data_IF_909622654529
#
_entry.id   IF_909622654529
#
_cell.length_a   1.000
_cell.length_b   1.000
_cell.length_c   1.000
_cell.angle_alpha   90.00
_cell.angle_beta   90.00
_cell.angle_gamma   90.00
#
_symmetry.space_group_name_H-M   'P 1'
#
loop_
_entity.id
_entity.type
_entity.pdbx_description
1 polymer ?
#
# COMPACT_ATOMS: atom_id res chain seq x y z
N UNK A 1 -27.43 -8.27 6.34
CA UNK A 1 -27.40 -7.04 6.51
C UNK A 1 -26.54 -7.29 8.47
N UNK A 2 -25.86 -8.41 8.77
CA UNK A 2 -25.11 -9.06 10.36
C UNK A 2 -24.01 -8.22 9.86
N UNK A 3 -23.37 -8.79 8.28
CA UNK A 3 -21.58 -9.26 8.01
C UNK A 3 -21.39 -7.48 8.10
N UNK A 4 -22.21 -6.71 7.44
CA UNK A 4 -21.33 -5.16 7.31
C UNK A 4 -21.37 -4.22 8.54
N UNK A 5 -22.16 -4.73 9.37
CA UNK A 5 -21.92 -4.29 10.67
C UNK A 5 -20.61 -4.63 11.37
N UNK A 6 -20.55 -5.88 11.61
CA UNK A 6 -19.37 -6.23 12.41
C UNK A 6 -18.06 -6.27 11.41
N UNK A 7 -18.34 -5.75 10.28
CA UNK A 7 -16.68 -5.76 9.65
C UNK A 7 -16.72 -4.44 10.10
N UNK A 8 -17.44 -3.47 9.56
CA UNK A 8 -17.06 -1.97 10.34
C UNK A 8 -16.79 -1.69 12.09
N UNK A 9 -17.45 -2.45 12.62
CA UNK A 9 -16.62 -2.12 13.76
C UNK A 9 -15.54 -3.28 14.32
N UNK A 10 -15.31 -4.19 13.74
CA UNK A 10 -13.59 -4.97 13.49
C UNK A 10 -12.73 -3.36 13.23
N UNK A 11 -13.08 -2.90 12.20
CA UNK A 11 -12.10 -1.96 11.49
C UNK A 11 -11.86 -0.51 12.52
N UNK A 12 -12.99 -0.37 13.09
CA UNK A 12 -12.80 0.72 14.58
C UNK A 12 -11.71 -0.04 15.37
N UNK A 13 -12.33 -1.29 16.23
CA UNK A 13 -11.78 -1.83 17.24
C UNK A 13 -10.12 -2.30 16.76
N UNK A 14 -9.67 -2.36 15.60
CA UNK A 14 -8.16 -2.35 15.23
C UNK A 14 -7.32 -1.04 15.22
N UNK A 15 -8.39 -0.29 14.24
CA UNK A 15 -7.34 0.96 14.49
C UNK A 15 -6.99 1.75 16.13
N UNK A 16 -8.39 1.49 17.01
CA UNK A 16 -8.32 2.12 18.51
C UNK A 16 -7.61 0.82 19.17
N UNK A 17 -6.71 -0.04 18.93
CA UNK A 17 -6.11 -1.08 19.68
C UNK A 17 -4.68 -0.84 19.54
N UNK A 18 -4.55 -0.37 20.91
CA UNK A 18 -3.05 -0.04 21.54
C UNK A 18 -1.80 -1.20 21.00
N UNK A 19 -1.00 -0.37 20.38
CA UNK A 19 0.53 -0.81 20.26
C UNK A 19 0.71 -1.97 21.07
N UNK A 20 1.16 -3.14 20.98
CA UNK A 20 1.75 -4.02 22.29
C UNK A 20 3.06 -4.24 21.57
N UNK A 21 3.47 -4.53 20.84
CA UNK A 21 5.06 -5.16 20.25
C UNK A 21 6.00 -3.95 19.96
N UNK A 22 6.72 -4.39 19.94
CA UNK A 22 8.05 -3.13 19.29
C UNK A 22 7.67 -2.79 17.69
N UNK A 23 7.20 -3.69 17.30
CA UNK A 23 6.50 -3.69 15.59
C UNK A 23 5.65 -2.75 15.13
N UNK A 24 4.66 -2.77 16.08
CA UNK A 24 3.42 -2.28 16.40
C UNK A 24 4.00 -0.97 16.55
N UNK A 25 4.17 -0.46 17.39
CA UNK A 25 5.29 1.12 17.96
C UNK A 25 5.86 1.97 17.04
N UNK A 26 6.65 0.99 16.35
CA UNK A 26 7.25 1.65 15.32
C UNK A 26 6.94 1.79 14.03
N UNK A 27 5.37 1.19 13.46
CA UNK A 27 4.38 1.68 12.57
C UNK A 27 3.81 2.71 13.54
N UNK A 28 3.23 2.80 14.41
CA UNK A 28 2.56 4.05 14.49
C UNK A 28 3.59 5.18 15.10
N UNK A 29 4.78 5.07 15.30
CA UNK A 29 5.75 6.19 15.53
C UNK A 29 6.21 6.98 13.79
N UNK A 30 6.07 6.42 12.72
CA UNK A 30 6.03 6.29 11.69
C UNK A 30 4.63 6.88 10.92
N UNK A 31 3.47 6.63 11.80
CA UNK A 31 2.22 7.24 11.48
C UNK A 31 2.06 8.91 11.66
N UNK A 32 3.09 8.81 13.15
CA UNK A 32 3.26 10.34 14.00
C UNK A 32 4.30 10.86 12.87
N UNK A 33 5.50 10.31 12.22
CA UNK A 33 6.35 11.30 11.42
C UNK A 33 5.58 11.86 9.99
N UNK A 34 5.15 11.20 9.77
CA UNK A 34 3.82 11.02 8.22
C UNK A 34 2.82 12.47 8.54
N UNK A 35 1.98 12.59 9.42
CA UNK A 35 1.58 13.88 10.33
C UNK A 35 2.42 14.94 10.15
N UNK A 36 3.60 15.07 11.19
CA UNK A 36 4.56 15.84 10.78
C UNK A 36 5.31 16.39 9.52
N UNK A 37 4.92 15.23 8.84
CA UNK A 37 6.14 15.27 7.20
C UNK A 37 4.78 15.93 6.28
N UNK A 38 3.25 15.85 6.38
CA UNK A 38 2.24 16.17 6.01
C UNK A 38 1.95 18.03 6.33
N UNK A 39 2.21 18.39 7.36
CA UNK A 39 2.82 19.68 7.96
C UNK A 39 3.80 20.64 7.46
N UNK A 40 4.66 19.70 7.52
CA UNK A 40 5.80 20.13 6.81
C UNK A 40 5.65 20.83 5.29
N UNK A 41 5.59 19.65 4.42
CA UNK A 41 5.03 19.99 3.25
C UNK A 41 4.41 20.96 2.68
N UNK A 42 2.53 21.21 3.66
CA UNK A 42 2.36 21.97 3.57
C UNK A 42 2.46 23.62 3.39
N UNK A 43 3.67 23.80 4.12
CA UNK A 43 4.11 24.55 4.94
C UNK A 43 5.11 24.91 3.16
N UNK A 44 5.97 23.94 2.82
CA UNK A 44 7.66 24.24 2.11
C UNK A 44 6.88 24.13 0.80
N UNK A 45 6.36 22.81 0.01
CA UNK A 45 5.92 22.81 -0.90
C UNK A 45 4.61 22.92 -1.97
N UNK A 46 3.83 23.76 -1.24
CA UNK A 46 2.70 24.13 -1.78
C UNK A 46 1.18 22.96 -1.97
N UNK A 47 0.55 23.57 -2.68
CA UNK A 47 -1.38 23.01 -2.59
C UNK A 47 -0.95 21.46 -3.01
N UNK A 48 -0.48 21.45 -4.22
CA UNK A 48 -0.16 19.98 -5.07
C UNK A 48 0.28 18.98 -4.08
N UNK A 49 1.90 19.05 -3.81
CA UNK A 49 2.58 18.62 -3.09
C UNK A 49 1.76 18.20 -1.35
N UNK A 50 1.72 19.00 -0.70
CA UNK A 50 0.54 18.65 0.33
C UNK A 50 -0.53 17.90 0.30
N UNK A 51 -1.55 18.31 -1.18
CA UNK A 51 -2.67 17.20 -1.77
C UNK A 51 -2.11 16.03 -1.85
N UNK A 52 -0.83 15.38 -2.56
CA UNK A 52 -0.20 14.33 -2.85
C UNK A 52 0.32 13.48 -1.66
N UNK A 53 0.44 14.40 -0.41
CA UNK A 53 1.24 13.74 0.47
C UNK A 53 -0.04 13.11 1.65
N UNK A 54 -1.34 14.09 1.56
CA UNK A 54 -2.17 13.80 2.18
C UNK A 54 -2.78 12.67 1.74
N UNK A 55 -2.75 12.31 0.26
CA UNK A 55 -3.61 11.08 0.18
C UNK A 55 -2.35 9.75 0.44
N UNK A 56 -1.10 10.15 0.76
CA UNK A 56 -0.20 8.73 0.96
C UNK A 56 -0.40 8.55 2.45
N UNK A 57 -0.76 9.31 3.19
CA UNK A 57 -1.38 9.54 4.34
C UNK A 57 -2.43 8.12 4.93
N UNK A 58 -3.44 8.48 3.92
CA UNK A 58 -4.35 6.82 3.71
C UNK A 58 -3.92 5.70 3.54
N UNK A 59 -2.76 5.63 2.88
CA UNK A 59 -1.96 4.65 2.56
C UNK A 59 -1.07 3.75 4.31
N UNK A 60 -0.87 5.04 4.96
CA UNK A 60 0.15 4.82 6.19
C UNK A 60 -1.25 4.47 7.32
N UNK A 61 -2.70 5.10 6.88
CA UNK A 61 -3.65 4.22 8.20
C UNK A 61 -4.07 2.91 7.63
N UNK A 62 -3.70 2.97 6.63
CA UNK A 62 -4.80 1.86 6.25
C UNK A 62 -4.29 0.35 6.24
N UNK A 63 -3.50 -0.03 6.60
CA UNK A 63 -2.97 -1.47 7.22
C UNK A 63 -3.19 -1.65 8.67
N UNK A 64 -3.27 -0.30 9.92
CA UNK A 64 -4.22 -0.28 11.23
C UNK A 64 -5.42 -0.79 11.00
N UNK A 65 -6.08 -0.12 10.05
CA UNK A 65 -7.72 -0.40 9.94
C UNK A 65 -7.97 -1.86 9.69
N UNK A 66 -7.48 -2.28 8.79
CA UNK A 66 -7.15 -3.86 8.28
C UNK A 66 -6.23 -4.62 9.23
N UNK A 67 -5.83 -3.97 10.52
CA UNK A 67 -5.30 -4.80 11.99
C UNK A 67 -4.18 -5.98 11.22
N UNK A 68 -3.66 -5.20 10.44
CA UNK A 68 -2.44 -6.26 9.67
C UNK A 68 -1.05 -5.98 10.71
N UNK A 69 -0.74 -7.38 10.03
CA UNK A 69 0.58 -7.58 11.30
C UNK A 69 1.46 -6.90 10.97
N UNK A 70 2.22 -6.14 11.78
CA UNK A 70 3.14 -5.78 12.19
C UNK A 70 4.18 -5.28 11.47
N UNK A 71 5.24 -6.38 10.64
CA UNK A 71 5.77 -6.61 9.37
C UNK A 71 5.50 -6.04 8.08
N UNK A 72 3.80 -6.24 8.01
CA UNK A 72 3.22 -5.79 6.33
C UNK A 72 2.52 -4.17 6.91
N UNK A 73 2.58 -3.47 7.98
CA UNK A 73 2.09 -2.29 8.18
C UNK A 73 3.37 -1.86 8.24
N UNK A 74 4.76 -2.14 8.83
CA UNK A 74 5.84 -1.34 8.78
C UNK A 74 6.14 -1.23 7.24
N UNK A 75 6.29 -2.04 6.66
CA UNK A 75 6.70 -1.96 5.13
C UNK A 75 5.50 -0.93 4.13
N UNK A 76 4.35 -1.46 4.46
CA UNK A 76 3.59 -0.39 3.91
C UNK A 76 3.83 1.18 4.27
N UNK A 77 4.25 1.02 5.78
CA UNK A 77 3.92 3.04 6.15
C UNK A 77 5.71 3.19 5.33
N UNK A 78 6.54 2.64 5.29
CA UNK A 78 8.07 2.95 4.92
C UNK A 78 7.68 3.24 3.39
N UNK A 79 7.23 2.39 2.80
CA UNK A 79 7.09 2.66 1.14
C UNK A 79 6.33 3.67 1.08
N UNK A 80 5.03 4.11 1.51
CA UNK A 80 4.65 4.83 1.00
C UNK A 80 5.05 6.48 1.37
N UNK A 81 5.88 6.51 2.49
CA UNK A 81 6.13 7.86 3.52
C UNK A 81 7.63 7.41 2.65
N UNK A 82 8.20 6.68 1.88
CA UNK A 82 9.14 7.16 0.85
C UNK A 82 8.67 7.66 -0.67
N UNK A 83 7.57 7.09 -0.90
CA UNK A 83 6.85 7.74 -2.50
C UNK A 83 6.64 8.81 -2.01
N UNK A 84 6.29 9.40 -1.29
CA UNK A 84 5.66 10.77 -0.67
C UNK A 84 6.51 11.69 -0.99
N UNK A 85 7.57 11.31 -0.08
CA UNK A 85 8.74 12.03 -0.13
C UNK A 85 9.51 11.71 -1.19
N UNK A 86 9.94 10.81 -2.15
CA UNK A 86 9.98 11.40 -3.57
C UNK A 86 9.17 12.32 -4.35
N UNK A 87 8.13 12.08 -4.17
CA UNK A 87 7.25 13.14 -5.38
C UNK A 87 7.76 14.27 -4.67
N UNK A 88 7.66 14.76 -3.48
CA UNK A 88 7.92 16.08 -2.79
C UNK A 88 9.35 16.53 -3.06
N UNK A 89 10.65 15.36 -3.54
CA UNK A 89 11.88 15.88 -3.58
C UNK A 89 12.10 15.81 -4.93
N UNK A 90 11.38 15.66 -5.71
CA UNK A 90 11.58 14.80 -7.19
C UNK A 90 12.18 13.92 -7.53
N UNK A 91 12.17 13.13 -7.08
CA UNK A 91 13.35 12.19 -6.64
C UNK A 91 12.78 11.42 -8.23
N UNK A 92 11.62 11.02 -8.61
CA UNK A 92 11.55 10.48 -10.07
C UNK A 92 12.17 10.88 -11.19
N UNK A 93 12.19 12.21 -11.14
CA UNK A 93 12.90 13.25 -12.17
C UNK A 93 14.52 12.94 -12.44
N UNK A 94 14.89 13.20 -10.76
CA UNK A 94 16.57 12.69 -10.34
C UNK A 94 16.89 11.39 -10.64
N UNK A 95 16.23 10.54 -10.40
CA UNK A 95 16.54 9.25 -10.87
C UNK A 95 16.18 8.02 -11.65
N UNK A 96 16.20 7.61 -12.75
CA UNK A 96 15.49 7.11 -13.92
C UNK A 96 14.80 5.72 -13.63
N UNK A 97 15.36 5.25 -12.68
CA UNK A 97 15.36 3.78 -12.46
C UNK A 97 14.17 3.97 -10.80
N UNK A 98 14.15 5.01 -10.16
CA UNK A 98 13.76 5.17 -8.70
C UNK A 98 12.15 4.68 -8.90
N UNK A 99 11.48 5.23 -9.47
CA UNK A 99 9.53 5.07 -10.26
C UNK A 99 9.67 3.20 -10.43
N UNK A 100 10.12 2.57 -11.04
CA UNK A 100 10.33 1.23 -11.46
C UNK A 100 10.29 0.75 -9.98
N UNK A 101 11.32 1.42 -9.00
CA UNK A 101 11.88 0.15 -7.67
C UNK A 101 10.14 0.60 -6.95
N UNK A 102 9.96 2.12 -6.68
CA UNK A 102 8.68 2.20 -6.01
C UNK A 102 7.27 1.67 -6.33
N UNK A 103 6.77 1.48 -7.71
CA UNK A 103 5.82 0.97 -8.39
C UNK A 103 5.90 -0.43 -8.02
N UNK A 104 6.69 -1.24 -8.11
CA UNK A 104 7.04 -2.51 -7.72
C UNK A 104 7.34 -2.82 -6.22
N UNK A 105 7.21 -2.10 -5.40
CA UNK A 105 7.85 -2.44 -4.06
C UNK A 105 6.34 -1.25 -3.46
N UNK A 106 6.02 -0.89 -3.79
CA UNK A 106 4.77 -0.14 -3.08
C UNK A 106 3.62 -1.20 -3.70
N UNK A 107 3.37 -0.96 -5.27
CA UNK A 107 1.80 -1.94 -5.57
C UNK A 107 1.77 -3.12 -4.96
N UNK A 108 3.43 -4.00 -4.70
CA UNK A 108 3.33 -5.28 -4.23
C UNK A 108 2.38 -5.36 -2.99
N UNK A 109 2.89 -4.21 -1.77
CA UNK A 109 2.50 -4.04 -0.43
C UNK A 109 0.95 -4.06 -0.65
N UNK A 110 0.76 -2.82 -1.60
CA UNK A 110 -0.48 -2.70 -1.74
C UNK A 110 -1.71 -3.69 -1.87
N UNK A 111 -1.56 -4.13 -2.97
CA UNK A 111 -1.89 -5.69 -3.18
C UNK A 111 -2.08 -6.72 -2.14
N UNK A 112 -1.17 -7.24 -1.09
CA UNK A 112 -0.99 -7.98 -0.40
C UNK A 112 -2.20 -7.50 0.67
N UNK A 113 -1.72 -5.62 1.17
CA UNK A 113 -3.12 -5.31 1.57
C UNK A 113 -4.56 -6.13 1.15
N UNK A 114 -4.80 -5.77 -0.41
CA UNK A 114 -6.11 -5.85 -0.66
C UNK A 114 -6.30 -7.74 -0.27
N UNK A 115 -5.01 -8.51 -0.82
CA UNK A 115 -5.62 -9.61 -0.24
C UNK A 115 -5.90 -10.35 1.04
N UNK A 116 -5.65 -9.32 2.13
CA UNK A 116 -5.74 -9.46 3.60
C UNK A 116 -7.06 -8.62 4.11
N UNK A 117 -7.75 -7.57 2.79
CA UNK A 117 -8.67 -7.45 2.94
C UNK A 117 -9.81 -8.38 2.71
N UNK A 118 -9.56 -9.09 1.55
CA UNK A 118 -10.49 -10.12 1.18
C UNK A 118 -10.58 -10.90 2.14
N UNK A 119 -9.51 -11.37 2.75
CA UNK A 119 -9.66 -12.81 3.75
C UNK A 119 -10.57 -12.14 4.94
N UNK A 120 -10.68 -10.70 5.63
CA UNK A 120 -10.81 -9.97 6.35
C UNK A 120 -12.13 -10.74 5.91
N UNK A 121 -13.07 -9.87 4.57
CA UNK A 121 -14.49 -10.11 4.08
C UNK A 121 -14.89 -11.71 4.34
N UNK A 122 -14.28 -12.22 4.19
CA UNK A 122 -14.15 -14.19 4.75
C UNK A 122 -14.04 -14.88 3.40
N UNK A 123 -13.20 -14.13 2.67
CA UNK A 123 -12.58 -15.14 1.09
C UNK A 123 -11.55 -15.97 2.29
N UNK A 124 -12.50 -17.41 2.19
CA UNK A 124 -11.41 -18.07 2.89
C UNK A 124 -10.85 -19.42 1.78
N UNK A 125 -9.74 -19.46 2.16
CA UNK A 125 -8.94 -20.85 1.19
C UNK A 125 -8.37 -21.93 2.20
N UNK A 126 -9.37 -21.91 3.55
CA UNK A 126 -9.28 -22.96 4.61
C UNK A 126 -9.56 -24.51 3.91
N UNK A 127 -10.38 -24.69 2.96
CA UNK A 127 -10.96 -25.85 2.54
C UNK A 127 -9.95 -26.23 1.73
N UNK A 128 -8.99 -25.23 0.79
CA UNK A 128 -8.33 -25.92 -0.31
C UNK A 128 -7.32 -26.65 -0.01
N UNK A 129 -6.77 -27.39 -0.49
CA UNK A 129 -5.20 -28.08 -0.95
C UNK A 129 -4.36 -26.84 -0.48
N UNK A 130 -3.27 -27.28 0.15
CA UNK A 130 -2.30 -26.49 0.51
C UNK A 130 -1.68 -25.73 -0.92
N UNK A 131 -1.37 -26.61 -1.77
CA UNK A 131 -1.18 -26.17 -3.20
C UNK A 131 -1.75 -24.99 -4.13
N UNK A 132 -2.98 -25.43 -3.83
CA UNK A 132 -4.01 -24.12 -4.31
C UNK A 132 -4.38 -23.26 -3.63
N UNK A 133 -4.20 -22.94 -2.48
CA UNK A 133 -4.09 -22.56 -1.18
C UNK A 133 -2.99 -21.64 -1.98
N UNK A 134 -1.95 -21.56 -2.15
CA UNK A 134 -0.22 -20.86 -2.30
C UNK A 134 -0.78 -20.51 -3.90
N UNK A 135 -1.02 -21.58 -4.87
CA UNK A 135 -1.25 -20.85 -6.25
C UNK A 135 -2.44 -19.85 -6.44
N UNK A 136 -3.33 -19.77 -5.93
CA UNK A 136 -4.82 -18.85 -5.45
C UNK A 136 -4.49 -17.85 -4.62
N UNK A 137 -3.48 -18.02 -3.73
CA UNK A 137 -3.09 -16.40 -3.18
C UNK A 137 -2.41 -15.44 -3.92
N UNK A 138 -1.38 -16.15 -4.77
CA UNK A 138 -0.15 -16.20 -5.88
C UNK A 138 -0.96 -15.02 -6.87
N UNK A 139 -1.88 -15.71 -7.66
CA UNK A 139 -3.00 -15.15 -8.27
C UNK A 139 -3.64 -13.96 -8.16
N UNK A 140 -4.42 -14.15 -7.06
CA UNK A 140 -5.27 -13.15 -6.62
C UNK A 140 -4.47 -11.94 -6.18
N UNK A 141 -3.32 -12.33 -5.44
CA UNK A 141 -2.55 -11.38 -5.16
C UNK A 141 -1.78 -10.41 -6.39
N UNK A 142 -1.17 -11.34 -7.70
CA UNK A 142 -0.99 -10.20 -8.77
C UNK A 142 -2.04 -9.76 -9.31
N UNK A 143 -3.24 -10.25 -9.67
CA UNK A 143 -4.31 -9.51 -10.25
C UNK A 143 -4.70 -7.87 -9.62
N UNK A 144 -5.04 -8.42 -8.05
CA UNK A 144 -4.93 -7.58 -7.47
C UNK A 144 -3.96 -5.95 -7.89
N UNK A 145 -2.75 -6.43 -8.13
CA UNK A 145 -1.42 -5.45 -8.60
C UNK A 145 -1.71 -4.83 -9.67
N UNK A 146 -2.06 -5.84 -10.62
CA UNK A 146 -2.17 -5.25 -11.69
C UNK A 146 -3.35 -4.26 -12.28
N UNK A 147 -4.36 -4.56 -11.18
CA UNK A 147 -5.89 -4.05 -11.60
C UNK A 147 -5.53 -2.54 -10.84
N UNK A 148 -5.16 -2.87 -9.36
CA UNK A 148 -4.60 -1.32 -8.87
C UNK A 148 -3.36 -0.23 -9.60
N UNK A 149 -2.56 -0.99 -9.80
CA UNK A 149 -1.04 -0.72 -10.70
C UNK A 149 -2.33 0.27 -11.96
N UNK A 150 -2.76 -0.05 -12.74
CA UNK A 150 -4.07 0.74 -14.10
C UNK A 150 -4.81 1.68 -13.63
N UNK A 151 -5.53 1.40 -12.16
CA UNK A 151 -5.94 2.25 -11.62
C UNK A 151 -4.79 3.64 -11.20
N UNK A 152 -3.97 3.51 -10.69
CA UNK A 152 -2.79 4.30 -10.32
C UNK A 152 -2.99 4.91 -11.62
N UNK A 153 -1.97 4.57 -12.42
CA UNK A 153 -1.89 5.14 -13.87
C UNK A 153 -3.00 6.21 -14.22
N UNK A 154 -4.41 5.74 -13.90
CA UNK A 154 -5.49 6.38 -14.40
C UNK A 154 -5.85 7.65 -13.92
N UNK A 155 -5.15 7.55 -12.15
CA UNK A 155 -4.86 8.62 -11.52
C UNK A 155 -3.47 9.53 -11.61
N UNK A 156 -2.63 9.12 -12.36
CA UNK A 156 -1.50 9.66 -12.82
C UNK A 156 -1.52 10.73 -13.96
N UNK A 157 -2.45 9.97 -15.02
CA UNK A 157 -2.78 10.40 -16.35
C UNK A 157 -3.90 11.83 -15.60
N UNK A 158 -5.19 11.48 -15.03
CA UNK A 158 -6.00 12.56 -14.57
C UNK A 158 -4.86 13.88 -13.46
N UNK A 159 -3.97 13.21 -12.54
CA UNK A 159 -2.93 14.58 -12.22
C UNK A 159 -2.75 15.33 -13.32
N UNK A 160 -1.57 14.44 -14.19
CA UNK A 160 -1.39 15.44 -15.32
C UNK A 160 -2.09 15.93 -16.16
N UNK A 161 -2.94 15.89 -16.70
CA UNK A 161 -4.52 16.78 -17.44
C UNK A 161 -4.46 17.87 -16.77
N UNK A 162 -5.32 17.63 -15.50
CA UNK A 162 -6.53 18.68 -14.62
C UNK A 162 -5.40 19.22 -13.09
N UNK A 163 -4.48 18.66 -12.99
CA UNK A 163 -4.19 19.39 -11.45
C UNK A 163 -2.16 19.86 -12.03
N UNK A 164 -1.66 19.00 -12.04
CA UNK A 164 -0.11 19.49 -12.65
C UNK A 164 0.86 18.47 -13.59
N UNK A 165 0.91 19.53 -14.95
CA UNK A 165 1.53 18.53 -16.01
C UNK A 165 2.87 18.26 -15.47
N UNK A 166 3.63 18.47 -14.47
CA UNK A 166 4.73 18.30 -14.02
C UNK A 166 4.79 16.87 -13.57
N UNK A 167 3.54 16.00 -13.57
CA UNK A 167 3.18 14.92 -13.40
C UNK A 167 3.56 13.87 -13.92
N UNK A 168 4.55 13.18 -14.72
CA UNK A 168 5.18 12.31 -15.58
C UNK A 168 4.34 11.06 -16.11
N UNK A 169 3.94 11.40 -17.50
CA UNK A 169 2.97 10.05 -17.68
C UNK A 169 3.47 10.04 -19.33
N UNK A 170 4.08 8.57 -19.77
CA UNK A 170 3.95 8.48 -21.18
C UNK A 170 3.25 6.76 -21.10
N UNK A 171 3.25 6.57 -22.12
CA UNK A 171 3.01 5.36 -22.55
C UNK A 171 3.83 4.00 -21.88
N UNK A 172 4.81 4.26 -22.17
CA UNK A 172 6.17 3.57 -21.66
C UNK A 172 6.68 3.26 -20.49
N UNK A 173 6.15 4.39 -19.92
CA UNK A 173 6.06 4.77 -18.40
C UNK A 173 5.02 3.79 -17.55
N UNK A 174 3.68 4.33 -18.25
CA UNK A 174 2.79 3.49 -18.00
C UNK A 174 2.68 1.79 -17.54
N UNK A 175 3.31 1.76 -18.92
CA UNK A 175 3.07 0.10 -19.46
C UNK A 175 4.30 -0.72 -18.63
N UNK A 176 5.43 -0.01 -18.10
CA UNK A 176 6.76 -0.52 -17.46
C UNK A 176 5.79 -0.38 -15.99
N UNK A 177 5.44 0.53 -15.34
CA UNK A 177 4.80 0.49 -13.76
C UNK A 177 3.81 -0.40 -13.68
N UNK A 178 2.97 -0.83 -14.63
CA UNK A 178 1.75 -1.74 -14.84
C UNK A 178 2.41 -3.33 -14.48
N UNK A 179 3.64 -3.34 -15.35
CA UNK A 179 4.29 -4.49 -15.51
C UNK A 179 5.57 -4.55 -13.95
N UNK A 180 5.99 -3.47 -13.42
CA UNK A 180 6.82 -3.44 -12.55
C UNK A 180 5.90 -3.96 -11.35
N UNK A 181 4.79 -3.18 -11.10
CA UNK A 181 4.06 -2.76 -10.30
C UNK A 181 3.39 -4.92 -10.08
N UNK A 182 3.15 -5.63 -10.97
CA UNK A 182 2.42 -7.04 -11.56
C UNK A 182 3.69 -7.83 -10.90
N UNK A 183 4.58 -7.43 -11.43
CA UNK A 183 6.05 -8.47 -10.50
C UNK A 183 5.97 -7.94 -9.28
N UNK A 184 5.97 -7.12 -8.80
CA UNK A 184 6.23 -6.96 -7.20
C UNK A 184 4.89 -6.87 -6.18
N UNK A 185 3.99 -7.27 -7.07
CA UNK A 185 2.56 -8.10 -7.05
C UNK A 185 2.77 -9.82 -6.33
N UNK A 186 3.22 -9.74 -7.56
CA UNK A 186 3.44 -11.94 -7.38
C UNK A 186 4.65 -11.68 -6.34
N UNK A 187 5.85 -11.32 -6.37
CA UNK A 187 6.60 -11.50 -5.32
C UNK A 187 6.00 -11.63 -3.77
N UNK A 188 4.62 -9.97 -3.61
CA UNK A 188 4.13 -10.57 -2.50
C UNK A 188 3.39 -11.29 -2.16
N UNK A 189 2.49 -12.00 -3.30
CA UNK A 189 1.94 -13.03 -3.38
C UNK A 189 2.52 -14.13 -2.76
N UNK A 190 4.00 -14.86 -3.48
CA UNK A 190 5.00 -15.80 -2.92
C UNK A 190 5.58 -15.55 -1.62
N UNK A 191 5.47 -14.29 -0.93
CA UNK A 191 5.76 -13.79 0.66
C UNK A 191 4.56 -13.92 1.26
N UNK A 192 3.15 -13.83 0.96
CA UNK A 192 2.33 -13.68 2.26
C UNK A 192 2.41 -14.42 3.50
N UNK A 193 2.75 -15.40 3.13
CA UNK A 193 3.12 -16.54 5.07
C UNK A 193 4.35 -15.46 5.59
N UNK A 194 5.06 -14.59 5.09
CA UNK A 194 5.92 -13.46 5.93
C UNK A 194 5.32 -12.53 6.00
N UNK A 195 4.40 -12.04 5.09
CA UNK A 195 3.49 -10.69 5.46
C UNK A 195 2.11 -10.49 5.82
N UNK A 196 1.59 -11.70 5.94
CA UNK A 196 0.02 -11.78 7.05
C UNK A 196 -0.32 -13.33 7.48
N UNK A 197 1.08 -14.14 7.65
CA UNK A 197 0.97 -15.25 8.20
C UNK A 197 0.99 -14.99 10.24
N UNK A 198 0.12 -15.24 10.85
CA UNK A 198 0.39 -15.05 12.64
C UNK A 198 1.20 -14.95 12.74
N UNK A 199 1.61 -14.08 13.72
CA UNK A 199 2.96 -14.10 14.52
C UNK A 199 2.88 -15.42 15.61
N UNK A 200 3.84 -16.11 15.36
CA UNK A 200 4.52 -17.40 16.16
C UNK A 200 4.66 -17.20 17.68
N UNK A 201 3.79 -16.94 18.41
CA UNK A 201 3.80 -15.93 20.05
C UNK A 201 2.75 -16.12 20.77
N UNK A 202 1.72 -17.24 20.78
CA UNK A 202 1.04 -17.64 21.32
C UNK A 202 0.98 -19.12 21.53
#
# INVERSE_FOLDING_TARGET
MPHATLFHHRLVENFLRPARTTGEQAADFLRVVGLVSLVVVAFGWGFVAMAVFALSMLGVVLPRFLGARATLDLAVCIAVLVAAWSAVLQLYQAISWWDVVVHCTLNGLIAALAWVLCAQLGVSLVDAESRYRFVLTVSLTTAFGLALGAVWEMWEWFGHNFLDESIYVSYTDTIGDIAAGGVGSLIAGCSMRFLAGANRGE
#
